data_IF_027063468315
#
_entry.id   IF_027063468315
#
_cell.length_a   1.000
_cell.length_b   1.000
_cell.length_c   1.000
_cell.angle_alpha   90.00
_cell.angle_beta   90.00
_cell.angle_gamma   90.00
#
_symmetry.space_group_name_H-M   'P 1'
#
loop_
_entity.id
_entity.type
_entity.pdbx_description
1 polymer ?
#
# COMPACT_ATOMS: atom_id res chain seq x y z
N UNK A 1 -13.70 -22.86 -15.01
CA UNK A 1 -13.56 -21.79 -14.17
C UNK A 1 -14.24 -20.39 -14.71
N UNK A 2 -15.00 -20.20 -13.80
CA UNK A 2 -15.39 -18.60 -14.02
C UNK A 2 -14.21 -17.97 -14.27
N UNK A 3 -14.63 -16.70 -15.52
CA UNK A 3 -13.42 -15.63 -15.79
C UNK A 3 -13.41 -15.08 -14.47
N UNK A 4 -12.01 -14.85 -14.34
CA UNK A 4 -11.59 -13.53 -12.63
C UNK A 4 -12.28 -12.21 -13.39
N UNK A 5 -12.81 -11.68 -12.60
CA UNK A 5 -13.15 -10.17 -12.74
C UNK A 5 -11.98 -9.19 -13.56
N UNK A 6 -11.98 -8.48 -14.17
CA UNK A 6 -10.89 -6.97 -14.44
C UNK A 6 -10.95 -6.15 -13.41
N UNK A 7 -9.77 -5.88 -12.78
CA UNK A 7 -9.43 -4.28 -12.26
C UNK A 7 -9.57 -3.36 -13.02
N UNK A 8 -10.28 -2.12 -13.07
CA UNK A 8 -9.53 -0.73 -13.53
C UNK A 8 -8.51 -0.22 -13.12
N UNK A 9 -7.14 -0.65 -13.37
CA UNK A 9 -5.70 -0.15 -12.79
C UNK A 9 -5.44 1.43 -13.41
N UNK A 10 -5.06 1.94 -12.42
CA UNK A 10 -4.48 3.35 -12.68
C UNK A 10 -2.82 3.53 -12.13
N UNK A 11 -1.60 3.58 -12.96
CA UNK A 11 -0.83 3.74 -12.31
C UNK A 11 0.09 5.46 -12.42
N UNK A 12 0.34 5.75 -10.91
CA UNK A 12 0.97 7.23 -10.81
C UNK A 12 2.24 7.12 -10.63
N UNK A 13 3.04 7.08 -11.46
CA UNK A 13 5.07 7.14 -11.49
C UNK A 13 5.43 8.60 -10.89
N UNK A 14 6.53 8.31 -9.86
CA UNK A 14 6.78 8.77 -9.04
C UNK A 14 8.33 9.24 -9.67
N UNK A 15 9.26 10.24 -10.27
CA UNK A 15 10.30 10.10 -10.98
C UNK A 15 11.50 10.43 -10.10
N UNK A 16 11.31 10.84 -8.93
CA UNK A 16 12.77 10.77 -7.78
C UNK A 16 12.58 9.40 -7.55
N UNK A 17 11.66 8.36 -7.12
CA UNK A 17 12.14 7.58 -6.39
C UNK A 17 12.10 6.24 -7.54
N UNK A 18 11.10 6.89 -8.35
CA UNK A 18 10.86 5.27 -9.85
C UNK A 18 9.66 4.49 -8.77
N UNK A 19 9.01 5.28 -8.18
CA UNK A 19 8.04 4.12 -7.23
C UNK A 19 6.70 4.30 -8.50
N UNK A 20 5.78 3.35 -8.63
CA UNK A 20 4.62 3.14 -9.37
C UNK A 20 3.50 3.30 -7.94
N UNK A 21 2.91 3.82 -7.69
CA UNK A 21 1.71 3.44 -6.74
C UNK A 21 0.69 3.48 -7.79
N UNK A 22 -0.50 2.50 -6.98
CA UNK A 22 -1.46 2.04 -8.38
C UNK A 22 -3.10 2.52 -7.23
N UNK A 23 -3.90 2.90 -7.67
CA UNK A 23 -5.08 3.13 -7.60
C UNK A 23 -5.69 1.61 -8.60
N UNK A 24 -6.87 1.05 -8.12
CA UNK A 24 -7.54 -0.09 -8.54
C UNK A 24 -8.56 -0.71 -7.85
N UNK A 25 -9.45 0.05 -9.19
CA UNK A 25 -11.07 -0.30 -9.09
C UNK A 25 -12.17 -1.22 -8.94
N UNK A 26 -12.98 -1.16 -8.61
CA UNK A 26 -14.25 -2.31 -8.84
C UNK A 26 -14.57 -2.07 -10.06
N UNK A 27 -14.49 -2.90 -11.28
CA UNK A 27 -15.07 -2.31 -12.58
C UNK A 27 -16.27 -1.96 -12.62
N UNK A 28 -17.06 -2.54 -11.49
CA UNK A 28 -19.07 -2.62 -11.73
C UNK A 28 -19.28 -1.80 -10.37
N UNK A 29 -18.31 -0.94 -9.77
CA UNK A 29 -18.57 0.15 -8.74
C UNK A 29 -17.66 1.47 -8.49
N UNK A 30 -18.08 1.96 -7.63
CA UNK A 30 -16.96 2.76 -6.66
C UNK A 30 -15.91 2.66 -5.46
N UNK A 31 -15.93 1.23 -5.41
CA UNK A 31 -15.01 1.03 -4.39
C UNK A 31 -13.07 0.96 -5.06
N UNK A 32 -12.30 1.00 -4.53
CA UNK A 32 -11.44 1.37 -4.96
C UNK A 32 -10.00 1.05 -3.80
N UNK A 33 -9.06 0.15 -3.99
CA UNK A 33 -7.65 0.25 -3.47
C UNK A 33 -6.57 1.25 -4.28
N UNK A 34 -5.76 1.91 -3.09
CA UNK A 34 -4.43 2.71 -2.90
C UNK A 34 -3.50 1.55 -2.93
N UNK A 35 -2.43 1.32 -3.97
CA UNK A 35 -0.85 0.38 -3.54
C UNK A 35 0.08 1.20 -3.94
N UNK A 36 0.74 1.03 -2.50
CA UNK A 36 2.19 1.72 -2.45
C UNK A 36 2.75 3.19 -2.58
N UNK A 37 1.87 4.20 -2.19
CA UNK A 37 1.48 5.29 -1.92
C UNK A 37 2.36 6.02 -1.55
N UNK A 38 3.15 7.10 -2.10
CA UNK A 38 4.34 8.10 -1.92
C UNK A 38 4.14 9.34 -1.14
N UNK A 39 4.83 9.58 -0.05
CA UNK A 39 4.82 11.27 0.64
C UNK A 39 6.46 11.67 -0.06
N UNK A 40 6.03 12.62 -0.93
CA UNK A 40 7.45 13.14 -1.15
C UNK A 40 8.15 13.76 -0.26
N UNK A 41 9.97 13.37 -0.51
CA UNK A 41 10.94 14.04 0.36
C UNK A 41 11.85 14.16 -0.01
N UNK A 42 12.59 15.57 0.13
CA UNK A 42 13.76 15.99 -0.12
C UNK A 42 14.93 15.89 0.86
N UNK A 43 15.89 14.85 0.77
CA UNK A 43 16.55 14.29 1.23
C UNK A 43 17.72 15.56 1.80
N UNK A 44 18.01 16.75 0.56
CA UNK A 44 18.80 17.39 1.14
C UNK A 44 18.58 18.35 1.82
N UNK A 45 17.16 18.51 2.26
CA UNK A 45 16.71 19.56 3.26
C UNK A 45 15.42 19.56 4.37
N UNK A 46 15.21 18.18 4.41
CA UNK A 46 14.61 17.19 5.45
C UNK A 46 13.11 17.75 5.47
N UNK A 47 12.96 18.09 4.38
CA UNK A 47 11.27 18.71 4.08
C UNK A 47 10.30 17.21 2.96
N UNK A 48 9.40 17.54 3.97
CA UNK A 48 8.00 16.51 3.23
C UNK A 48 7.21 17.45 2.41
N UNK A 49 6.81 16.87 1.18
CA UNK A 49 5.62 17.40 0.46
C UNK A 49 4.50 16.19 0.01
N UNK A 50 3.50 16.61 -0.17
CA UNK A 50 2.48 15.70 -0.86
C UNK A 50 1.94 15.76 -1.98
N UNK A 51 2.82 16.46 -2.72
CA UNK A 51 2.35 16.49 -4.80
C UNK A 51 1.69 14.80 -5.38
N UNK A 52 2.49 13.97 -4.75
CA UNK A 52 2.22 12.67 -5.38
C UNK A 52 1.40 11.84 -4.88
N UNK A 53 1.33 12.11 -3.70
CA UNK A 53 -0.06 11.55 -3.02
C UNK A 53 -1.53 12.29 -3.19
N UNK A 54 -1.47 13.64 -3.52
CA UNK A 54 -2.45 14.69 -3.79
C UNK A 54 -2.89 14.14 -5.26
N UNK A 55 -2.53 13.81 -6.08
CA UNK A 55 -2.57 13.73 -7.42
C UNK A 55 -3.26 12.26 -7.52
N UNK A 56 -3.36 11.10 -6.01
CA UNK A 56 -3.94 10.09 -6.31
C UNK A 56 -5.05 10.37 -5.38
N UNK A 57 -4.92 11.20 -4.69
CA UNK A 57 -6.69 11.92 -3.97
C UNK A 57 -7.59 12.60 -4.81
N UNK A 58 -6.47 13.20 -5.42
CA UNK A 58 -7.42 14.21 -6.86
C UNK A 58 -7.71 13.52 -7.71
N UNK A 59 -7.95 12.16 -8.12
CA UNK A 59 -8.07 11.20 -9.08
C UNK A 59 -9.29 10.34 -8.40
N UNK A 60 -9.00 9.56 -7.06
CA UNK A 60 -10.40 9.27 -6.24
C UNK A 60 -11.08 10.18 -6.50
N UNK A 61 -10.98 11.58 -5.74
CA UNK A 61 -12.37 12.58 -5.78
C UNK A 61 -12.86 13.30 -6.97
N UNK A 62 -12.34 12.98 -7.65
CA UNK A 62 -12.82 13.42 -9.27
C UNK A 62 -13.81 12.35 -10.02
N UNK A 63 -12.78 11.02 -9.65
CA UNK A 63 -13.78 10.33 -10.06
C UNK A 63 -14.93 9.45 -8.81
N UNK A 64 -15.28 10.05 -8.01
CA UNK A 64 -16.14 9.93 -6.63
C UNK A 64 -15.96 8.36 -6.62
N UNK A 65 -14.67 8.19 -6.05
CA UNK A 65 -14.29 6.77 -5.47
C UNK A 65 -14.81 6.40 -4.21
N UNK A 66 -14.52 5.53 -3.77
CA UNK A 66 -14.98 5.35 -2.50
C UNK A 66 -13.80 4.19 -1.96
N UNK A 67 -12.78 4.75 -0.70
CA UNK A 67 -11.32 3.75 -0.42
C UNK A 67 -11.62 2.95 0.60
N UNK A 68 -11.39 1.55 0.28
CA UNK A 68 -11.60 0.59 1.11
C UNK A 68 -10.72 0.68 2.17
N UNK A 69 -8.95 0.29 0.85
CA UNK A 69 -7.73 0.00 1.22
C UNK A 69 -6.73 0.74 1.36
N UNK A 70 -6.20 0.67 1.41
CA UNK A 70 -4.65 1.53 1.25
C UNK A 70 -3.85 0.77 2.12
N UNK A 71 -2.76 -0.33 0.62
CA UNK A 71 -2.18 -1.61 0.62
C UNK A 71 -0.56 -1.16 0.90
N UNK A 72 0.28 -1.65 1.31
CA UNK A 72 1.70 -1.68 1.17
C UNK A 72 2.09 -3.10 0.97
N UNK A 73 2.81 -3.59 -0.43
CA UNK A 73 3.05 -4.91 -0.74
C UNK A 73 4.61 -4.89 0.22
N UNK A 74 5.09 -3.90 0.78
CA UNK A 74 6.20 -4.59 1.78
C UNK A 74 6.81 -2.75 2.73
N UNK A 75 7.35 -2.80 3.64
CA UNK A 75 8.21 -1.64 3.91
C UNK A 75 9.47 -1.35 2.96
N UNK A 76 8.87 0.14 2.57
CA UNK A 76 9.55 0.65 1.56
C UNK A 76 11.17 1.30 2.01
N UNK A 77 12.11 1.11 0.99
CA UNK A 77 13.46 1.49 1.81
C UNK A 77 13.37 2.85 0.62
N UNK A 78 13.34 2.97 -0.48
CA UNK A 78 13.26 4.13 -1.44
C UNK A 78 12.37 5.74 -1.37
N UNK A 79 11.33 5.31 -0.82
CA UNK A 79 10.36 6.33 -0.43
C UNK A 79 9.31 5.88 0.74
N UNK A 80 9.16 7.55 1.53
CA UNK A 80 8.20 7.54 2.38
C UNK A 80 6.95 7.03 1.90
N UNK A 81 5.86 6.08 2.88
CA UNK A 81 4.90 6.23 2.63
C UNK A 81 3.79 7.08 2.56
N UNK A 82 2.72 7.79 1.75
CA UNK A 82 1.59 8.42 2.17
C UNK A 82 0.65 7.73 3.02
N UNK A 83 0.27 6.90 3.11
CA UNK A 83 -0.99 6.11 3.45
C UNK A 83 -1.56 6.96 4.94
N UNK A 84 -0.97 7.06 6.02
CA UNK A 84 -1.62 8.15 6.79
C UNK A 84 -2.28 9.44 6.29
N UNK A 85 -1.65 10.22 5.29
CA UNK A 85 -2.18 11.25 4.67
C UNK A 85 -3.43 10.69 4.10
N UNK A 86 -3.30 10.58 3.24
CA UNK A 86 -4.20 9.62 2.29
C UNK A 86 -5.69 8.96 2.89
N UNK A 87 -4.83 8.40 4.14
CA UNK A 87 -6.50 7.55 5.07
C UNK A 87 -7.21 8.83 5.67
N UNK A 88 -6.39 9.81 6.26
CA UNK A 88 -7.07 11.32 6.65
C UNK A 88 -8.39 11.69 5.77
N UNK A 89 -7.54 12.01 4.52
CA UNK A 89 -8.31 12.71 3.42
C UNK A 89 -9.63 12.05 2.70
N UNK A 90 -9.58 10.82 2.36
CA UNK A 90 -10.05 10.04 1.85
C UNK A 90 -10.95 8.80 2.88
N UNK A 91 -10.24 8.49 3.71
CA UNK A 91 -11.03 7.21 4.14
C UNK A 91 -9.82 6.06 3.98
N UNK A 92 -10.66 4.69 4.05
CA UNK A 92 -10.03 3.27 3.70
C UNK A 92 -9.17 2.73 5.36
N UNK A 93 -8.76 1.75 4.98
CA UNK A 93 -7.74 0.82 5.70
C UNK A 93 -6.54 0.86 5.07
N UNK A 94 -5.48 0.91 6.06
CA UNK A 94 -3.92 0.64 5.60
C UNK A 94 -3.72 -0.65 5.93
N UNK A 95 -3.25 -1.37 5.23
CA UNK A 95 -2.89 -2.73 5.18
C UNK A 95 -1.63 -3.06 4.79
N UNK A 96 -0.83 -4.10 5.64
CA UNK A 96 0.54 -5.06 5.59
C UNK A 96 0.63 -5.97 5.90
N UNK A 97 1.61 -6.36 4.90
CA UNK A 97 2.09 -8.09 5.50
C UNK A 97 2.23 -8.05 7.51
N UNK A 98 2.02 -9.24 8.03
CA UNK A 98 1.55 -9.82 9.22
C UNK A 98 3.39 -9.35 9.85
N UNK A 99 4.14 -10.11 8.79
CA UNK A 99 5.82 -10.17 9.41
C UNK A 99 6.18 -8.51 9.24
N UNK A 100 5.79 -7.51 9.18
CA UNK A 100 6.07 -6.17 9.99
C UNK A 100 6.76 -6.07 11.75
N UNK A 101 6.43 -6.79 11.80
CA UNK A 101 6.18 -6.63 13.46
C UNK A 101 8.70 -7.41 13.40
N UNK A 102 8.28 -8.06 12.19
CA UNK A 102 10.13 -8.40 11.89
C UNK A 102 10.63 -6.92 12.09
N UNK A 103 10.35 -6.36 10.97
CA UNK A 103 11.35 -5.35 10.38
C UNK A 103 10.95 -4.41 11.61
N UNK A 104 9.46 -3.95 12.05
CA UNK A 104 9.90 -2.79 13.56
C UNK A 104 10.47 -3.53 14.69
N UNK A 105 11.17 -4.69 14.91
CA UNK A 105 11.43 -5.00 15.63
C UNK A 105 13.37 -5.22 15.61
N UNK A 106 13.29 -5.37 14.00
CA UNK A 106 14.46 -4.88 13.89
C UNK A 106 14.96 -3.53 13.50
N UNK A 107 14.79 -2.42 13.15
CA UNK A 107 14.57 -1.23 13.15
C UNK A 107 14.77 -0.17 13.83
N UNK A 108 13.54 -0.33 14.94
CA UNK A 108 13.34 -0.19 16.45
C UNK A 108 14.62 0.04 17.03
N UNK A 109 15.08 -1.01 16.79
CA UNK A 109 17.07 -0.99 17.55
C UNK A 109 17.35 -0.24 17.15
N UNK A 110 17.89 -0.14 15.53
CA UNK A 110 18.39 0.19 14.64
C UNK A 110 18.63 1.94 15.66
N UNK A 111 17.48 2.50 15.05
CA UNK A 111 16.87 3.94 15.24
C UNK A 111 17.16 4.07 16.87
N UNK A 112 17.27 3.42 17.68
CA UNK A 112 16.85 3.62 18.79
C UNK A 112 15.66 4.06 19.61
N UNK A 113 14.81 3.46 19.00
CA UNK A 113 13.22 3.91 19.42
C UNK A 113 13.34 3.13 20.67
N UNK A 114 12.37 3.56 21.60
CA UNK A 114 11.74 3.70 22.82
C UNK A 114 10.98 2.89 22.88
N UNK A 115 10.37 2.53 23.87
CA UNK A 115 9.03 1.65 23.95
C UNK A 115 7.85 2.33 24.07
N UNK A 116 7.76 3.87 23.55
CA UNK A 116 6.55 4.27 22.66
C UNK A 116 6.31 3.53 21.58
N UNK A 117 7.24 2.97 20.79
CA UNK A 117 7.06 2.72 19.27
C UNK A 117 6.75 1.28 19.65
N UNK A 118 5.64 0.87 19.24
CA UNK A 118 4.86 -0.42 19.25
C UNK A 118 5.74 -1.10 18.46
N UNK A 119 5.99 -1.98 18.44
CA UNK A 119 6.76 -3.49 17.69
C UNK A 119 5.62 -4.61 17.42
N UNK A 120 4.42 -4.47 17.52
CA UNK A 120 2.98 -5.37 17.16
C UNK A 120 2.67 -4.98 16.02
N UNK A 121 2.67 -4.16 15.08
CA UNK A 121 1.94 -4.05 13.77
C UNK A 121 0.62 -3.53 14.21
N UNK A 122 0.28 -2.59 15.57
CA UNK A 122 -0.77 -1.74 15.67
C UNK A 122 -0.87 -0.33 15.06
N UNK A 123 -0.07 -0.36 14.42
CA UNK A 123 -0.15 1.35 13.56
C UNK A 123 -0.67 1.08 12.35
N UNK A 124 -1.07 -0.17 11.61
CA UNK A 124 -1.87 -0.95 10.23
C UNK A 124 -3.06 -1.23 11.00
N UNK A 125 -4.14 -0.71 10.42
CA UNK A 125 -5.39 -1.22 10.41
C UNK A 125 -6.09 -2.81 10.36
N UNK A 126 -4.76 -3.49 9.35
CA UNK A 126 -5.04 -5.00 9.00
C UNK A 126 -3.26 -5.35 8.81
N UNK A 127 -3.23 -6.50 9.76
CA UNK A 127 -2.03 -7.58 8.89
C UNK A 127 -2.31 -8.76 8.25
N UNK A 128 -1.90 -8.99 7.39
CA UNK A 128 -2.58 -9.64 6.72
C UNK A 128 -1.53 -10.84 6.60
N UNK A 129 -1.90 -12.04 6.01
CA UNK A 129 -1.22 -13.53 6.19
C UNK A 129 -1.42 -14.28 5.15
N UNK A 130 -0.63 -15.32 4.21
CA UNK A 130 -0.43 -16.30 3.32
C UNK A 130 -1.54 -16.64 3.39
N UNK A 131 -2.50 -16.35 2.03
CA UNK A 131 -4.03 -16.94 1.28
C UNK A 131 -5.43 -16.22 2.32
N UNK A 132 -5.06 -15.25 3.21
CA UNK A 132 -5.96 -14.05 3.30
C UNK A 132 -6.32 -13.73 2.24
N UNK A 133 -7.88 -13.01 2.34
CA UNK A 133 -8.18 -12.81 1.31
C UNK A 133 -9.19 -11.27 2.01
N UNK A 134 -9.63 -10.70 1.09
CA UNK A 134 -10.51 -9.27 1.39
C UNK A 134 -10.99 -8.48 -0.05
N UNK A 135 -11.49 -7.49 0.22
CA UNK A 135 -12.98 -7.02 -0.90
C UNK A 135 -12.64 -5.76 -1.15
N UNK A 136 -12.59 -5.46 -2.49
CA UNK A 136 -13.02 -4.51 -3.12
C UNK A 136 -14.15 -3.88 -3.68
N UNK A 137 -15.14 -3.74 -3.20
CA UNK A 137 -16.76 -3.94 -3.67
C UNK A 137 -16.76 -5.27 -3.96
N UNK A 138 -17.33 -5.51 -5.04
CA UNK A 138 -17.46 -6.92 -5.94
C UNK A 138 -16.51 -7.47 -5.95
N UNK A 139 -14.82 -6.87 -5.89
CA UNK A 139 -13.83 -7.78 -6.08
C UNK A 139 -13.03 -8.21 -4.95
N UNK A 140 -12.64 -9.36 -4.95
CA UNK A 140 -12.06 -10.24 -4.17
C UNK A 140 -10.62 -9.95 -4.15
N UNK A 141 -10.02 -9.91 -3.22
CA UNK A 141 -8.11 -9.78 -3.37
C UNK A 141 -7.85 -11.13 -2.99
N UNK A 142 -6.88 -11.94 -2.70
CA UNK A 142 -5.92 -12.56 -1.84
C UNK A 142 -4.44 -12.23 -1.94
N UNK A 143 -3.89 -12.42 -0.73
CA UNK A 143 -2.82 -12.24 -0.30
C UNK A 143 -2.18 -13.49 -0.12
N UNK A 144 -0.83 -13.35 -0.97
CA UNK A 144 0.53 -13.95 -1.41
C UNK A 144 1.43 -13.39 -0.61
N UNK A 145 2.01 -14.10 0.65
CA UNK A 145 3.36 -13.48 0.93
C UNK A 145 4.50 -14.33 0.17
N UNK A 146 5.35 -13.50 -0.24
CA UNK A 146 5.66 -13.59 -1.56
C UNK A 146 7.64 -12.89 -0.90
N UNK A 147 8.06 -13.58 0.22
CA UNK A 147 9.16 -12.75 1.00
C UNK A 147 10.33 -12.94 -0.05
N UNK A 148 11.70 -12.33 0.08
CA UNK A 148 12.80 -12.28 -0.38
C UNK A 148 13.34 -10.62 -0.43
N UNK A 149 13.01 -10.04 -1.19
CA UNK A 149 13.47 -8.52 -1.15
C UNK A 149 13.25 -8.11 0.31
N UNK A 150 12.10 -8.53 1.28
CA UNK A 150 11.98 -8.23 2.33
C UNK A 150 11.70 -9.77 3.53
N UNK A 151 11.57 -10.08 4.53
CA UNK A 151 10.81 -10.45 5.21
C UNK A 151 8.54 -10.36 5.19
N UNK A 152 8.82 -8.91 4.53
CA UNK A 152 7.12 -8.87 4.71
C UNK A 152 6.74 -8.66 3.60
N UNK A 153 7.14 -9.01 2.50
CA UNK A 153 6.89 -8.54 1.13
C UNK A 153 5.60 -9.65 0.66
N UNK A 154 4.74 -8.92 0.31
CA UNK A 154 3.22 -8.90 -0.07
C UNK A 154 3.27 -9.35 -1.80
N UNK A 155 2.67 -10.25 -2.44
CA UNK A 155 2.00 -9.81 -3.81
C UNK A 155 0.28 -9.83 -3.17
N UNK A 156 -0.42 -8.60 -3.78
CA UNK A 156 -1.71 -8.85 -3.62
C UNK A 156 -2.26 -9.26 -5.78
N UNK A 157 -3.19 -10.04 -5.10
CA UNK A 157 -3.67 -10.55 -6.66
C UNK A 157 -5.35 -10.26 -6.12
N UNK A 158 -5.34 -9.15 -7.17
CA UNK A 158 -7.19 -8.44 -7.57
C UNK A 158 -7.42 -8.87 -8.81
N UNK A 159 -8.49 -9.81 -8.97
CA UNK A 159 -8.96 -10.36 -9.91
C UNK A 159 -8.03 -11.06 -10.35
N UNK A 160 -8.03 -10.54 -12.02
CA UNK A 160 -6.60 -10.93 -12.81
C UNK A 160 -5.38 -10.36 -12.75
N UNK A 161 -5.10 -9.60 -11.94
CA UNK A 161 -4.18 -8.62 -11.65
C UNK A 161 -3.34 -9.09 -10.28
N UNK A 162 -1.84 -9.07 -10.42
CA UNK A 162 -1.08 -8.78 -9.72
C UNK A 162 -0.16 -7.75 -8.92
N UNK A 163 -0.21 -7.31 -7.92
CA UNK A 163 0.41 -6.43 -7.51
C UNK A 163 2.01 -6.88 -6.75
N UNK A 164 2.90 -6.95 -7.64
CA UNK A 164 4.13 -8.00 -6.74
C UNK A 164 5.13 -6.92 -6.06
N UNK A 165 4.91 -5.86 -5.65
CA UNK A 165 5.99 -5.19 -5.51
C UNK A 165 7.24 -5.63 -5.56
N UNK A 166 8.29 -5.53 -5.15
CA UNK A 166 9.60 -5.53 -5.42
C UNK A 166 10.25 -6.99 -5.38
N UNK A 167 9.34 -8.01 -5.91
CA UNK A 167 9.54 -9.46 -5.83
C UNK A 167 10.00 -9.32 -7.98
N UNK A 168 9.87 -8.56 -8.74
CA UNK A 168 9.66 -8.84 -10.47
C UNK A 168 9.79 -7.70 -11.12
N UNK A 169 10.71 -7.22 -11.87
CA UNK A 169 10.80 -5.82 -12.30
C UNK A 169 10.77 -5.86 -14.02
#
# INVERSE_FOLDING_TARGET
MTARAKPEVKGFFDEATNTISYVVKDPAGKACAIVDSVLDFDYASGRTDTHSADAVIAHVKAAGLTVEWILETHVHADHLSAAPYIQDRVGGKIGIGANITVVQDTFGKIFNEGTEFQRDGSQFDRLFREGDSFRIGGLEGHVLHTPGHTPACLTYVIGDAAFVGDTLF
#
